data_IF_433127998598
#
_entry.id   IF_433127998598
#
_cell.length_a   1.000
_cell.length_b   1.000
_cell.length_c   1.000
_cell.angle_alpha   90.00
_cell.angle_beta   90.00
_cell.angle_gamma   90.00
#
_symmetry.space_group_name_H-M   'P 1'
#
loop_
_entity.id
_entity.type
_entity.pdbx_description
1 polymer ?
#
# COMPACT_ATOMS: atom_id res chain seq x y z
N UNK A 1 -1.69 39.20 5.54
CA UNK A 1 -1.61 40.12 5.67
C UNK A 1 -0.32 40.36 6.46
N UNK A 2 0.14 41.46 6.27
CA UNK A 2 1.84 41.58 6.03
C UNK A 2 1.67 42.12 7.82
N UNK A 3 2.90 41.57 8.61
CA UNK A 3 2.95 42.27 9.94
C UNK A 3 4.56 41.50 10.67
N UNK A 4 5.26 42.80 11.71
CA UNK A 4 6.35 42.01 11.64
C UNK A 4 6.41 41.04 12.60
N UNK A 5 7.85 40.15 12.31
CA UNK A 5 7.91 38.94 13.08
C UNK A 5 7.54 38.28 14.37
N UNK A 6 7.80 39.39 15.16
CA UNK A 6 7.91 39.45 16.42
C UNK A 6 6.32 39.06 16.86
N UNK A 7 5.55 40.31 16.38
CA UNK A 7 4.25 40.05 16.88
C UNK A 7 3.54 38.75 16.15
N UNK A 8 3.56 38.49 14.91
CA UNK A 8 3.53 36.91 14.18
C UNK A 8 3.52 36.16 15.32
N UNK A 9 4.61 36.19 15.88
CA UNK A 9 5.37 34.88 16.76
C UNK A 9 4.27 34.91 17.85
N UNK A 10 4.51 36.11 18.60
CA UNK A 10 3.20 36.47 19.99
C UNK A 10 2.23 35.63 19.57
N UNK A 11 1.48 36.08 18.77
CA UNK A 11 -0.09 35.11 18.09
C UNK A 11 0.09 34.13 17.96
N UNK A 12 1.12 33.43 17.40
CA UNK A 12 1.49 31.61 17.09
C UNK A 12 1.19 30.80 18.31
N UNK A 13 2.16 32.32 19.54
CA UNK A 13 2.29 31.18 20.84
C UNK A 13 1.03 30.64 21.75
N UNK A 14 0.21 32.24 21.82
CA UNK A 14 -1.27 32.05 22.06
C UNK A 14 -2.10 31.16 21.38
N UNK A 15 -1.63 30.85 20.27
CA UNK A 15 -2.64 29.78 19.83
C UNK A 15 -2.13 28.39 20.07
N UNK A 16 -0.62 28.21 19.94
CA UNK A 16 0.36 27.03 20.67
C UNK A 16 -0.46 26.87 22.18
N UNK A 17 -0.20 27.44 22.95
CA UNK A 17 -0.96 27.37 24.21
C UNK A 17 -2.27 27.25 24.67
N UNK A 18 -3.40 27.67 23.43
CA UNK A 18 -4.63 27.71 23.84
C UNK A 18 -5.47 26.45 24.06
N UNK A 19 -6.53 25.90 24.55
CA UNK A 19 -7.09 24.30 24.98
C UNK A 19 -7.74 23.81 23.38
N UNK A 20 -7.60 24.77 22.19
CA UNK A 20 -7.87 24.30 20.73
C UNK A 20 -6.54 24.03 20.26
N UNK A 21 -6.06 23.98 20.82
CA UNK A 21 -4.61 23.33 19.85
C UNK A 21 -4.39 21.84 19.06
N UNK A 22 -4.69 21.83 17.73
CA UNK A 22 -4.06 21.02 17.29
C UNK A 22 -2.76 20.32 17.03
N UNK A 23 -2.04 21.42 16.20
CA UNK A 23 -0.28 21.23 15.78
C UNK A 23 0.07 22.30 15.24
N UNK A 24 1.70 22.19 15.67
CA UNK A 24 1.92 23.30 14.70
C UNK A 24 3.25 22.56 14.04
N UNK A 25 3.89 23.30 12.83
CA UNK A 25 4.86 22.70 11.86
C UNK A 25 5.27 23.69 11.70
N UNK A 26 7.04 23.62 11.95
CA UNK A 26 8.14 24.49 11.36
C UNK A 26 9.01 23.55 10.38
N UNK A 27 9.48 24.77 9.52
CA UNK A 27 10.32 23.82 8.08
C UNK A 27 10.67 25.12 6.83
N UNK A 28 11.50 24.95 6.42
CA UNK A 28 12.33 25.33 5.90
C UNK A 28 13.35 26.38 6.71
N UNK A 29 14.26 27.32 5.86
CA UNK A 29 15.23 28.19 6.26
C UNK A 29 14.78 28.95 5.55
N UNK A 30 15.44 30.05 7.19
CA UNK A 30 15.48 31.41 6.37
C UNK A 30 17.24 32.04 5.96
N UNK A 31 17.17 32.82 5.24
CA UNK A 31 18.40 33.12 4.34
C UNK A 31 19.77 33.96 5.84
N UNK A 32 20.91 33.10 5.18
CA UNK A 32 21.76 33.18 6.57
C UNK A 32 21.66 32.90 7.35
N UNK A 33 20.32 32.40 8.13
CA UNK A 33 20.29 31.55 9.75
C UNK A 33 20.50 29.83 9.11
N UNK A 34 20.97 29.15 10.21
CA UNK A 34 21.53 27.66 10.25
C UNK A 34 20.22 26.93 11.17
N UNK A 35 19.30 26.26 10.55
CA UNK A 35 18.61 25.30 11.38
C UNK A 35 19.11 23.66 11.97
N UNK A 36 19.03 23.67 13.58
CA UNK A 36 19.58 22.59 13.51
C UNK A 36 19.01 21.44 13.15
N UNK A 37 17.20 21.38 12.65
CA UNK A 37 16.64 20.37 12.02
C UNK A 37 16.25 21.02 11.07
N UNK A 38 15.90 19.65 10.39
CA UNK A 38 14.92 20.48 8.53
C UNK A 38 13.79 20.66 8.83
N UNK A 39 13.05 20.04 9.94
CA UNK A 39 11.43 20.16 10.34
C UNK A 39 11.50 19.84 11.95
N UNK A 40 10.24 20.54 12.30
CA UNK A 40 9.84 20.56 13.64
C UNK A 40 8.15 20.06 13.67
N UNK A 41 7.62 19.04 14.14
CA UNK A 41 6.23 19.17 14.40
C UNK A 41 5.88 18.86 15.90
N UNK A 42 5.04 19.62 16.38
CA UNK A 42 4.18 20.05 17.81
C UNK A 42 2.86 20.07 17.54
N UNK A 43 2.52 18.55 18.91
CA UNK A 43 1.26 18.14 18.94
C UNK A 43 1.03 18.28 20.61
N UNK A 44 -0.48 17.78 20.93
CA UNK A 44 -0.55 17.70 22.35
C UNK A 44 -0.79 16.33 22.72
N UNK A 45 -0.09 15.66 23.61
CA UNK A 45 -0.36 14.25 23.93
C UNK A 45 -0.97 14.51 25.42
N UNK A 46 -1.02 13.73 26.07
CA UNK A 46 -1.81 12.96 27.17
C UNK A 46 -1.54 11.71 27.81
N UNK A 47 -0.42 12.04 28.54
CA UNK A 47 0.88 11.24 29.18
C UNK A 47 0.04 10.81 30.48
N UNK A 48 0.56 10.16 31.29
CA UNK A 48 0.02 9.49 32.80
C UNK A 48 0.25 10.85 33.81
N UNK A 49 0.86 11.46 32.82
CA UNK A 49 1.13 12.98 34.32
C UNK A 49 0.70 14.20 33.73
N UNK A 50 -0.07 13.86 33.26
CA UNK A 50 -1.08 15.12 32.35
C UNK A 50 -1.00 15.71 30.79
N UNK A 51 -1.80 16.73 30.48
CA UNK A 51 -1.23 16.86 28.88
C UNK A 51 0.04 17.27 29.05
N UNK A 52 0.48 17.41 27.93
CA UNK A 52 1.99 17.70 27.41
C UNK A 52 1.97 18.10 26.28
N UNK A 53 3.03 18.70 25.67
CA UNK A 53 3.05 19.22 24.23
C UNK A 53 4.65 18.27 23.65
N UNK A 54 3.92 17.63 22.64
CA UNK A 54 5.29 16.79 21.83
C UNK A 54 6.24 17.22 21.14
N UNK A 55 7.35 17.34 20.93
CA UNK A 55 8.07 18.13 20.13
C UNK A 55 8.81 17.25 19.11
N UNK A 56 8.71 17.00 18.25
CA UNK A 56 9.40 16.00 17.23
C UNK A 56 10.12 16.71 16.23
N UNK A 57 11.21 16.33 16.59
CA UNK A 57 12.85 17.91 15.52
C UNK A 57 12.77 16.72 14.61
N UNK A 58 13.04 16.65 13.02
CA UNK A 58 13.91 15.56 11.93
C UNK A 58 14.77 16.23 11.57
N UNK A 59 16.29 15.53 11.29
CA UNK A 59 17.22 16.40 10.65
C UNK A 59 17.31 15.56 9.50
N UNK A 60 16.28 15.05 8.47
CA UNK A 60 15.72 13.97 7.31
C UNK A 60 16.55 12.91 7.57
N UNK A 61 17.34 12.91 8.51
CA UNK A 61 17.52 11.10 8.68
C UNK A 61 16.94 10.21 10.19
N UNK A 62 17.05 11.07 10.72
CA UNK A 62 16.09 10.56 12.26
C UNK A 62 15.21 11.16 12.83
N UNK A 63 14.69 11.10 13.46
CA UNK A 63 13.50 11.98 14.53
C UNK A 63 13.81 11.80 15.80
N UNK A 64 13.76 12.88 16.45
CA UNK A 64 14.05 13.52 18.36
C UNK A 64 13.00 14.40 18.57
N UNK A 65 12.39 13.38 19.89
CA UNK A 65 10.71 13.62 20.65
C UNK A 65 11.48 13.47 21.76
N UNK A 66 10.72 15.16 21.94
CA UNK A 66 10.79 15.28 23.82
C UNK A 66 9.38 15.96 24.37
N UNK A 67 8.92 15.50 24.87
CA UNK A 67 7.44 16.11 25.56
C UNK A 67 7.96 17.26 26.31
N UNK A 68 7.22 17.93 26.38
CA UNK A 68 7.36 19.59 27.47
C UNK A 68 6.29 20.17 27.73
N UNK A 69 6.23 21.13 29.00
CA UNK A 69 5.01 20.96 29.48
C UNK A 69 4.28 22.52 28.87
N UNK A 70 3.14 22.89 28.81
CA UNK A 70 2.64 23.86 28.03
C UNK A 70 2.80 25.10 27.98
N UNK A 71 3.78 25.54 29.29
CA UNK A 71 4.49 26.49 29.55
C UNK A 71 5.64 27.14 28.97
N UNK A 72 6.17 25.94 28.23
CA UNK A 72 7.64 26.22 27.54
C UNK A 72 7.64 26.95 26.58
N UNK A 73 9.38 27.70 26.60
CA UNK A 73 9.11 28.70 25.12
C UNK A 73 9.17 28.25 24.30
N UNK A 74 7.81 28.39 23.28
CA UNK A 74 7.78 28.34 22.11
C UNK A 74 7.95 29.77 21.44
N UNK A 75 8.10 30.86 22.03
CA UNK A 75 8.68 31.94 21.15
C UNK A 75 9.95 31.39 21.20
N UNK A 76 11.32 31.23 21.28
CA UNK A 76 12.49 31.25 21.12
C UNK A 76 12.73 30.14 19.97
N UNK A 77 11.48 28.63 20.29
CA UNK A 77 11.51 27.63 19.28
C UNK A 77 11.26 28.09 18.20
N UNK A 78 9.84 29.03 17.94
CA UNK A 78 9.40 29.57 16.65
C UNK A 78 10.22 30.40 15.97
N UNK A 79 11.54 31.43 16.72
CA UNK A 79 12.09 32.20 16.11
C UNK A 79 13.60 31.40 15.96
N UNK A 80 13.63 30.41 15.76
CA UNK A 80 14.87 29.24 15.53
C UNK A 80 15.43 29.29 14.53
N UNK A 81 15.07 30.39 13.13
CA UNK A 81 15.44 30.44 12.17
C UNK A 81 14.57 29.99 10.64
N UNK A 82 13.33 29.39 10.78
CA UNK A 82 12.32 28.31 10.08
C UNK A 82 11.90 29.63 9.33
N UNK A 83 11.71 29.59 8.36
CA UNK A 83 10.92 30.56 7.37
C UNK A 83 9.43 30.09 6.78
N UNK A 84 8.88 28.78 7.60
CA UNK A 84 7.72 28.91 7.72
C UNK A 84 6.87 28.24 8.49
N UNK A 85 6.00 28.64 9.38
CA UNK A 85 5.52 28.47 10.57
C UNK A 85 3.68 28.19 10.13
N UNK A 86 3.46 27.09 10.40
CA UNK A 86 2.17 26.77 10.62
C UNK A 86 1.65 26.20 11.93
N UNK A 87 0.04 26.43 12.39
CA UNK A 87 0.01 26.42 13.54
C UNK A 87 -1.70 26.31 13.17
N UNK A 88 -2.29 25.09 13.85
CA UNK A 88 -3.49 24.60 13.54
C UNK A 88 -4.20 24.70 14.62
N UNK A 89 -5.54 25.24 14.94
CA UNK A 89 -6.21 25.14 15.69
C UNK A 89 -7.64 24.30 15.79
N UNK A 90 -8.46 23.85 16.18
CA UNK A 90 -10.06 23.10 15.99
C UNK A 90 -10.66 24.08 15.41
N UNK A 91 -10.19 25.59 15.00
CA UNK A 91 -11.50 26.21 13.94
C UNK A 91 -10.19 27.31 13.03
N UNK A 92 -9.16 27.13 13.07
CA UNK A 92 -8.56 28.09 12.60
C UNK A 92 -6.94 27.60 12.08
N UNK A 93 -6.28 27.87 11.16
CA UNK A 93 -4.91 27.57 10.56
C UNK A 93 -4.12 28.99 10.20
N UNK A 94 -3.26 29.20 10.87
CA UNK A 94 -2.38 30.09 10.77
C UNK A 94 -0.89 29.60 10.59
N UNK A 95 -0.56 30.50 9.25
CA UNK A 95 0.51 30.08 8.26
C UNK A 95 1.36 31.09 7.99
N UNK A 96 2.13 31.51 8.60
CA UNK A 96 3.09 32.49 8.53
C UNK A 96 4.52 32.01 7.66
N UNK A 97 4.52 33.08 6.48
CA UNK A 97 5.77 32.73 5.74
C UNK A 97 7.05 34.08 5.62
N UNK A 98 7.99 33.83 6.24
CA UNK A 98 9.04 34.97 6.97
C UNK A 98 9.62 35.30 5.16
N UNK A 99 9.86 36.29 5.09
CA UNK A 99 10.63 36.95 3.92
C UNK A 99 12.23 37.25 4.11
N UNK A 100 13.17 37.64 3.26
CA UNK A 100 14.11 37.52 2.91
C UNK A 100 14.53 39.24 4.02
N UNK A 101 13.37 39.88 4.73
CA UNK A 101 13.65 41.15 5.23
C UNK A 101 13.47 40.67 6.68
N UNK A 102 12.68 39.67 7.21
CA UNK A 102 12.50 39.20 8.43
C UNK A 102 11.00 40.21 8.56
N UNK A 103 10.20 40.17 7.39
CA UNK A 103 8.55 40.45 7.21
C UNK A 103 7.73 38.94 6.95
N UNK A 104 7.32 39.10 8.49
CA UNK A 104 5.86 38.46 8.53
C UNK A 104 5.10 38.13 7.14
N UNK A 105 4.07 37.53 6.35
CA UNK A 105 3.28 37.04 6.12
C UNK A 105 2.07 36.29 6.83
N UNK A 106 1.49 36.73 7.56
CA UNK A 106 0.75 35.78 8.16
C UNK A 106 -0.64 35.56 7.02
N UNK A 107 -1.21 34.48 6.89
CA UNK A 107 -2.11 33.84 6.55
C UNK A 107 -3.45 33.33 7.21
N UNK A 108 -4.36 33.56 7.76
CA UNK A 108 -5.47 33.06 8.35
C UNK A 108 -6.60 32.18 7.86
N UNK A 109 -6.59 30.56 7.82
CA UNK A 109 -7.97 30.19 7.05
C UNK A 109 -9.16 29.66 8.15
N UNK A 110 -10.38 29.20 7.94
CA UNK A 110 -11.14 28.32 8.66
C UNK A 110 -10.66 26.91 8.15
N UNK A 111 -10.99 26.45 9.26
CA UNK A 111 -10.39 24.38 8.92
C UNK A 111 -11.64 23.92 10.25
N UNK A 112 -11.84 22.59 9.76
CA UNK A 112 -12.36 22.01 11.50
C UNK A 112 -11.36 20.88 11.62
N UNK A 113 -10.68 20.97 12.49
CA UNK A 113 -9.58 19.80 12.88
C UNK A 113 -10.44 19.33 14.08
N UNK A 114 -9.80 17.97 14.33
CA UNK A 114 -10.26 17.77 16.01
C UNK A 114 -8.98 17.29 16.55
N UNK A 115 -8.36 17.55 17.33
CA UNK A 115 -7.43 17.31 18.68
C UNK A 115 -7.33 15.92 18.65
N UNK A 116 -6.02 15.11 18.31
CA UNK A 116 -6.18 13.81 18.99
C UNK A 116 -4.80 13.93 20.25
N UNK A 117 -4.87 13.73 20.89
CA UNK A 117 -4.47 13.29 22.45
C UNK A 117 -3.81 11.81 22.37
N UNK A 118 -4.21 11.47 21.57
CA UNK A 118 -3.39 9.55 22.01
C UNK A 118 -1.70 10.05 21.24
N UNK A 119 -1.26 9.41 22.64
CA UNK A 119 0.41 9.65 22.15
C UNK A 119 1.02 8.46 21.58
N UNK A 120 0.40 7.33 21.45
CA UNK A 120 0.53 6.43 20.30
C UNK A 120 -0.65 6.64 19.16
N UNK A 121 -0.61 7.16 17.60
CA UNK A 121 -0.98 7.12 16.03
C UNK A 121 -1.52 5.74 16.28
N UNK A 122 -2.36 5.03 17.16
CA UNK A 122 -3.21 3.97 16.56
C UNK A 122 -3.36 3.69 14.77
N UNK A 123 -2.08 3.94 14.25
CA UNK A 123 -2.55 3.58 12.49
C UNK A 123 -4.25 2.83 12.76
N UNK A 124 -5.23 3.98 12.10
CA UNK A 124 -6.31 3.09 12.12
C UNK A 124 -6.57 2.10 11.05
N UNK A 125 -6.71 1.23 11.76
CA UNK A 125 -6.83 -0.49 11.22
C UNK A 125 -7.55 -0.81 10.59
N UNK A 126 -7.86 -1.40 9.51
CA UNK A 126 -8.86 -2.22 8.38
C UNK A 126 -9.66 -2.83 9.11
N UNK A 127 -8.88 -3.80 10.03
CA UNK A 127 -9.59 -4.40 11.22
C UNK A 127 -8.88 -4.70 12.51
N UNK A 128 -9.91 -4.37 13.47
CA UNK A 128 -9.69 -4.56 15.22
C UNK A 128 -8.65 -5.78 15.20
N UNK A 129 -7.71 -5.48 16.08
CA UNK A 129 -6.88 -6.43 16.61
C UNK A 129 -8.08 -7.56 17.35
N UNK A 130 -9.31 -7.51 18.17
CA UNK A 130 -10.01 -8.36 18.93
C UNK A 130 -11.49 -8.66 17.54
N UNK A 131 -11.08 -8.34 16.17
CA UNK A 131 -11.93 -9.32 15.46
C UNK A 131 -12.05 -10.77 15.12
N UNK A 132 -13.19 -11.35 15.47
CA UNK A 132 -13.34 -12.68 15.37
C UNK A 132 -12.50 -13.31 14.35
N UNK A 133 -12.21 -12.59 12.85
CA UNK A 133 -11.42 -13.57 12.37
C UNK A 133 -10.11 -13.92 12.86
N UNK A 134 -9.00 -12.95 13.49
CA UNK A 134 -7.70 -13.26 13.78
C UNK A 134 -8.04 -13.95 14.83
N UNK A 135 -9.27 -14.00 16.50
CA UNK A 135 -9.60 -14.86 16.53
C UNK A 135 -9.89 -16.46 16.17
N UNK A 136 -10.63 -16.57 14.84
CA UNK A 136 -10.72 -18.08 14.53
C UNK A 136 -9.59 -18.63 13.75
N UNK A 137 -7.80 -17.69 13.56
CA UNK A 137 -7.15 -17.61 13.03
C UNK A 137 -5.96 -18.11 13.90
N UNK A 138 -6.02 -18.53 15.04
CA UNK A 138 -5.38 -18.60 16.25
C UNK A 138 -4.26 -17.04 16.67
N UNK A 139 -4.71 -16.07 16.47
CA UNK A 139 -4.01 -15.15 16.09
C UNK A 139 -3.97 -13.89 17.12
N UNK A 140 -5.08 -14.32 18.05
CA UNK A 140 -5.17 -13.62 19.32
C UNK A 140 -4.89 -13.95 20.45
N UNK A 141 -4.06 -13.49 21.41
CA UNK A 141 -4.80 -13.92 22.68
C UNK A 141 -5.61 -14.14 23.72
N UNK A 142 -6.41 -14.70 24.64
CA UNK A 142 -6.96 -14.79 25.39
C UNK A 142 -7.92 -13.43 25.92
N UNK A 143 -6.56 -12.20 26.00
CA UNK A 143 -7.98 -10.89 25.67
C UNK A 143 -8.31 -10.00 24.44
N UNK A 144 -7.88 -10.87 23.43
CA UNK A 144 -8.09 -10.18 22.26
C UNK A 144 -6.97 -9.88 21.46
N UNK A 145 -5.89 -9.65 21.59
CA UNK A 145 -4.59 -8.84 21.51
C UNK A 145 -3.81 -9.91 20.39
N UNK A 146 -3.37 -9.18 19.71
CA UNK A 146 -2.28 -9.93 18.65
C UNK A 146 -1.30 -10.64 19.10
N UNK A 147 -1.06 -11.40 19.12
CA UNK A 147 0.12 -12.99 19.52
C UNK A 147 1.57 -12.04 18.86
N UNK A 148 2.65 -11.16 19.86
CA UNK A 148 3.55 -10.97 19.08
C UNK A 148 4.02 -11.79 17.68
N UNK A 149 4.00 -13.14 18.18
CA UNK A 149 4.77 -14.12 16.85
C UNK A 149 3.91 -13.86 15.31
N UNK A 150 2.34 -12.87 15.45
CA UNK A 150 1.60 -12.96 14.80
C UNK A 150 1.20 -11.29 13.94
N UNK A 151 2.37 -10.78 14.69
CA UNK A 151 2.15 -8.85 14.68
C UNK A 151 2.57 -9.06 12.91
N UNK A 152 3.09 -9.49 12.35
CA UNK A 152 3.91 -9.32 10.85
C UNK A 152 2.78 -9.63 10.11
N UNK A 153 2.31 -10.78 10.17
CA UNK A 153 0.60 -11.10 9.42
C UNK A 153 -0.59 -10.46 9.87
N UNK A 154 -0.54 -9.44 10.72
CA UNK A 154 -1.64 -9.06 10.95
C UNK A 154 -1.38 -7.26 10.47
N UNK A 155 -0.18 -6.89 10.54
CA UNK A 155 0.55 -5.81 9.44
C UNK A 155 0.17 -5.80 8.02
N UNK A 156 0.33 -7.06 7.60
CA UNK A 156 0.41 -7.69 6.09
C UNK A 156 -1.17 -7.41 5.49
N UNK A 157 -2.10 -7.83 6.62
CA UNK A 157 -3.47 -7.28 6.30
C UNK A 157 -3.60 -6.73 5.77
N UNK A 158 -3.85 -5.65 7.43
CA UNK A 158 -3.86 -4.08 7.14
C UNK A 158 -3.48 -3.22 5.99
N UNK A 159 -2.25 -3.88 5.21
CA UNK A 159 -1.52 -3.17 4.74
C UNK A 159 -2.53 -3.86 3.06
N UNK A 160 -2.92 -5.16 2.86
CA UNK A 160 -3.20 -5.61 1.60
C UNK A 160 -4.68 -4.99 1.55
N UNK A 161 -5.34 -4.57 3.14
CA UNK A 161 -6.79 -4.37 2.94
C UNK A 161 -7.25 -2.93 2.21
N UNK A 162 -5.98 -2.56 3.06
CA UNK A 162 -5.70 -1.00 2.23
C UNK A 162 -6.10 -0.51 0.89
N UNK A 163 -5.19 -1.68 0.09
CA UNK A 163 -4.53 -1.61 -1.00
C UNK A 163 -6.06 -2.28 -1.81
N UNK A 164 -6.85 -3.42 -1.09
CA UNK A 164 -7.80 -3.36 -1.92
C UNK A 164 -9.19 -2.34 -1.49
N UNK A 165 -9.01 -1.60 -0.68
CA UNK A 165 -9.93 -0.41 -0.35
C UNK A 165 -9.82 0.86 -1.18
N UNK A 166 -8.39 0.67 -1.89
CA UNK A 166 -8.42 1.46 -2.65
C UNK A 166 -8.71 1.23 -4.40
N UNK A 167 -9.38 -0.04 -4.32
CA UNK A 167 -9.74 -0.67 -5.84
C UNK A 167 -10.86 -0.61 -5.54
N UNK A 168 -12.07 -0.11 -4.20
CA UNK A 168 -12.95 -0.70 -4.58
C UNK A 168 -14.21 0.63 -5.00
N UNK A 169 -13.48 1.48 -5.11
CA UNK A 169 -14.24 3.01 -5.34
C UNK A 169 -14.63 3.28 -7.01
N UNK A 170 -14.00 1.54 -7.57
CA UNK A 170 -14.23 1.64 -9.51
C UNK A 170 -15.43 1.47 -9.55
N UNK A 171 -15.78 1.98 -10.56
CA UNK A 171 -17.46 2.22 -11.30
C UNK A 171 -17.37 0.70 -11.76
N UNK A 172 -16.63 -0.07 -11.78
CA UNK A 172 -16.55 -1.27 -12.69
C UNK A 172 -16.74 -2.52 -11.63
N UNK A 173 -17.04 -2.57 -10.43
CA UNK A 173 -17.11 -3.48 -8.92
C UNK A 173 -19.28 -3.48 -9.00
N UNK A 174 -19.66 -4.66 -8.91
CA UNK A 174 -21.06 -4.58 -8.61
C UNK A 174 -21.30 -3.82 -6.98
N UNK A 175 -22.49 -3.90 -7.13
CA UNK A 175 -23.25 -3.07 -5.43
C UNK A 175 -23.17 -3.88 -4.67
N UNK A 176 -23.74 -4.84 -4.73
CA UNK A 176 -24.64 -5.77 -4.22
C UNK A 176 -23.70 -7.13 -3.25
N UNK A 177 -22.98 -7.69 -4.57
CA UNK A 177 -22.81 -8.92 -4.62
C UNK A 177 -21.27 -9.46 -4.84
N UNK A 178 -20.20 -9.60 -4.46
CA UNK A 178 -18.82 -9.54 -4.98
C UNK A 178 -18.40 -10.78 -4.78
N UNK A 179 -17.61 -11.41 -6.00
CA UNK A 179 -16.92 -12.38 -6.14
C UNK A 179 -15.77 -12.44 -5.72
N UNK A 180 -14.81 -13.64 -4.68
CA UNK A 180 -13.85 -12.93 -4.80
C UNK A 180 -12.92 -14.36 -4.89
N UNK A 181 -12.02 -14.79 -5.75
CA UNK A 181 -11.07 -15.78 -5.83
C UNK A 181 -9.72 -15.65 -5.24
N UNK A 182 -9.13 -16.47 -4.69
CA UNK A 182 -7.64 -16.38 -3.73
C UNK A 182 -7.26 -17.83 -4.06
N UNK A 183 -6.08 -17.68 -5.55
CA UNK A 183 -5.69 -18.89 -6.03
C UNK A 183 -4.09 -18.77 -5.58
N UNK A 184 -3.85 -19.84 -5.12
CA UNK A 184 -3.07 -20.09 -3.85
C UNK A 184 -3.03 -19.92 -2.66
N UNK A 185 -4.33 -19.88 -1.73
CA UNK A 185 -4.61 -19.51 -0.48
C UNK A 185 -3.95 -19.46 0.44
N UNK A 186 -3.20 -20.94 0.61
CA UNK A 186 -2.77 -21.80 1.61
C UNK A 186 -3.57 -21.48 3.16
N UNK A 187 -3.30 -21.12 4.23
CA UNK A 187 -3.86 -21.28 5.10
C UNK A 187 -5.16 -19.92 5.25
N UNK A 188 -5.34 -18.93 4.46
CA UNK A 188 -6.46 -18.84 3.81
C UNK A 188 -6.60 -17.17 4.65
N UNK A 189 -5.61 -17.19 5.26
CA UNK A 189 -5.70 -15.68 6.66
C UNK A 189 -6.20 -14.25 6.25
N UNK A 190 -5.69 -14.20 4.75
CA UNK A 190 -5.60 -13.54 3.76
C UNK A 190 -6.79 -13.34 3.85
N UNK A 191 -7.54 -14.50 2.67
CA UNK A 191 -8.98 -14.45 1.97
C UNK A 191 -9.74 -14.14 2.92
N UNK A 192 -9.80 -14.67 4.63
CA UNK A 192 -10.85 -14.68 5.64
C UNK A 192 -10.90 -12.83 6.20
N UNK A 193 -9.78 -12.09 6.05
CA UNK A 193 -9.49 -10.96 6.35
C UNK A 193 -10.70 -9.79 5.22
N UNK A 194 -9.93 -10.46 4.38
CA UNK A 194 -10.91 -9.75 2.74
C UNK A 194 -12.61 -9.93 2.83
N UNK A 195 -12.94 -11.18 2.95
CA UNK A 195 -14.12 -11.52 3.26
C UNK A 195 -14.98 -10.50 4.15
N UNK A 196 -14.84 -10.60 5.74
CA UNK A 196 -14.74 -10.01 7.26
C UNK A 196 -14.74 -8.54 6.33
N UNK A 197 -13.55 -8.14 5.97
CA UNK A 197 -13.61 -6.47 5.30
C UNK A 197 -14.68 -6.29 4.42
N UNK A 198 -15.15 -7.01 3.09
CA UNK A 198 -15.98 -6.83 1.96
C UNK A 198 -17.44 -7.07 2.89
N UNK A 199 -17.75 -7.48 4.28
CA UNK A 199 -18.95 -7.68 4.50
C UNK A 199 -19.50 -6.35 4.95
N UNK A 200 -18.96 -5.32 5.32
CA UNK A 200 -19.03 -4.49 5.87
C UNK A 200 -19.96 -3.27 4.71
N UNK A 201 -19.56 -4.15 3.40
CA UNK A 201 -19.34 -3.20 2.25
C UNK A 201 -20.57 -3.74 0.80
N UNK A 202 -20.88 -4.97 1.05
CA UNK A 202 -21.42 -5.79 0.37
C UNK A 202 -22.14 -6.37 1.01
N UNK A 203 -23.73 -7.03 0.31
CA UNK A 203 -24.68 -7.42 1.22
C UNK A 203 -24.55 -8.96 0.98
N UNK A 204 -23.84 -9.58 -0.04
CA UNK A 204 -23.13 -10.59 -0.21
C UNK A 204 -21.79 -11.07 -0.94
N UNK A 205 -20.96 -11.84 0.08
CA UNK A 205 -19.82 -11.96 -0.08
C UNK A 205 -19.50 -13.69 -0.66
N UNK A 206 -18.79 -13.55 -1.88
CA UNK A 206 -18.88 -14.98 -2.24
C UNK A 206 -17.16 -15.22 -2.60
N UNK A 207 -16.56 -16.40 -1.85
CA UNK A 207 -15.06 -16.67 -1.81
C UNK A 207 -15.05 -18.24 -2.18
N UNK A 208 -14.04 -18.13 -3.26
CA UNK A 208 -13.67 -19.42 -3.74
C UNK A 208 -12.00 -18.75 -3.12
N UNK A 209 -11.63 -19.94 -2.44
CA UNK A 209 -9.57 -20.25 -1.91
C UNK A 209 -9.76 -21.27 -2.77
N UNK A 210 -8.32 -21.18 -3.44
CA UNK A 210 -8.03 -22.63 -3.99
C UNK A 210 -6.73 -22.60 -3.80
N UNK A 211 -5.83 -23.91 -3.44
CA UNK A 211 -4.51 -24.68 -2.93
C UNK A 211 -4.11 -25.48 -2.90
N UNK A 212 -3.24 -26.35 -3.75
CA UNK A 212 -2.72 -27.86 -4.79
C UNK A 212 -3.32 -28.66 -2.62
N UNK A 213 -3.17 -28.27 -1.86
CA UNK A 213 -2.84 -29.11 -0.29
C UNK A 213 -3.78 -29.15 -0.03
N UNK A 214 -4.39 -30.26 0.22
CA UNK A 214 -5.44 -30.99 1.00
C UNK A 214 -5.22 -30.95 2.41
N UNK A 215 -4.63 -30.34 2.51
CA UNK A 215 -4.80 -30.15 4.36
C UNK A 215 -4.95 -28.80 4.45
N UNK A 216 -4.46 -27.77 3.55
CA UNK A 216 -4.71 -26.41 3.55
C UNK A 216 -6.71 -26.25 3.04
N UNK A 217 -7.13 -26.88 2.10
CA UNK A 217 -8.51 -27.02 2.27
C UNK A 217 -9.17 -27.57 3.85
N UNK A 218 -8.58 -28.68 4.27
CA UNK A 218 -9.76 -28.58 5.31
C UNK A 218 -9.29 -28.42 6.24
N UNK A 219 -8.43 -27.44 6.84
CA UNK A 219 -7.83 -26.24 7.85
C UNK A 219 -9.32 -25.39 7.55
N UNK A 220 -8.85 -24.77 5.91
CA UNK A 220 -10.22 -23.51 5.96
C UNK A 220 -11.53 -23.91 5.89
N UNK A 221 -11.91 -24.77 5.57
CA UNK A 221 -13.06 -25.17 5.79
C UNK A 221 -13.47 -25.30 7.59
N UNK A 222 -12.48 -25.85 7.92
CA UNK A 222 -13.28 -25.52 9.43
C UNK A 222 -13.32 -24.22 10.08
N UNK A 223 -11.99 -23.62 9.42
CA UNK A 223 -12.30 -22.22 9.72
C UNK A 223 -13.33 -21.07 9.45
N UNK A 224 -13.89 -21.56 8.20
CA UNK A 224 -14.75 -21.16 7.44
C UNK A 224 -16.54 -21.26 8.44
N UNK A 225 -16.33 -22.92 8.92
CA UNK A 225 -17.27 -23.10 9.38
C UNK A 225 -17.79 -22.02 10.97
N UNK A 226 -16.23 -21.94 11.74
CA UNK A 226 -16.03 -21.17 13.00
C UNK A 226 -16.75 -19.69 12.70
N UNK A 227 -16.29 -19.32 11.67
CA UNK A 227 -16.42 -17.68 11.33
C UNK A 227 -18.26 -17.86 10.92
N UNK A 228 -18.60 -18.84 10.65
CA UNK A 228 -20.09 -18.69 9.32
C UNK A 228 -20.14 -17.74 8.28
N UNK A 229 -19.03 -18.20 7.59
CA UNK A 229 -18.80 -17.37 6.21
C UNK A 229 -19.28 -18.51 5.07
N UNK A 230 -19.79 -17.71 3.87
CA UNK A 230 -19.94 -18.27 2.75
C UNK A 230 -18.91 -17.98 1.76
N UNK A 231 -17.63 -19.46 2.64
CA UNK A 231 -16.21 -19.39 1.63
C UNK A 231 -15.79 -20.50 1.67
N UNK A 232 -15.80 -21.07 0.00
CA UNK A 232 -15.93 -22.58 -0.93
C UNK A 232 -14.26 -22.30 -0.93
N UNK A 233 -13.86 -23.75 -0.77
CA UNK A 233 -11.93 -24.31 -0.45
C UNK A 233 -11.69 -25.36 -1.80
N UNK A 234 -11.25 -25.64 -2.55
CA UNK A 234 -11.16 -26.47 -3.49
C UNK A 234 -9.26 -27.07 -3.29
N UNK A 235 -8.99 -28.16 -3.34
CA UNK A 235 -7.76 -28.88 -3.39
C UNK A 235 -7.22 -29.04 -4.88
N UNK A 236 -6.60 -27.68 -5.74
CA UNK A 236 -6.42 -28.22 -6.91
C UNK A 236 -5.10 -27.11 -7.10
N UNK A 237 -4.50 -27.70 -8.41
CA UNK A 237 -3.65 -26.73 -9.02
C UNK A 237 -4.30 -25.74 -9.37
N UNK A 238 -3.72 -24.08 -9.06
CA UNK A 238 -3.83 -23.14 -10.14
C UNK A 238 -4.55 -23.47 -11.66
N UNK A 239 -3.96 -23.78 -12.38
CA UNK A 239 -3.79 -24.38 -13.77
C UNK A 239 -5.29 -25.13 -14.06
N UNK A 240 -5.73 -26.12 -13.05
CA UNK A 240 -6.90 -26.73 -12.89
C UNK A 240 -8.04 -26.05 -12.02
N UNK A 241 -8.31 -24.81 -11.80
CA UNK A 241 -9.34 -24.13 -11.45
C UNK A 241 -10.72 -24.16 -11.78
N UNK A 242 -11.71 -24.47 -11.83
CA UNK A 242 -12.81 -24.37 -12.69
C UNK A 242 -13.41 -22.74 -12.86
N UNK A 243 -13.58 -22.56 -14.33
CA UNK A 243 -14.44 -21.43 -15.23
C UNK A 243 -15.67 -20.68 -13.91
N UNK A 244 -15.00 -19.85 -13.70
CA UNK A 244 -16.45 -18.85 -12.48
C UNK A 244 -16.35 -17.46 -12.76
N UNK A 245 -17.63 -17.25 -12.04
CA UNK A 245 -17.55 -15.77 -11.92
C UNK A 245 -16.80 -15.18 -10.98
N UNK A 246 -15.82 -13.91 -11.35
CA UNK A 246 -15.21 -13.62 -10.71
C UNK A 246 -14.84 -11.79 -10.72
N UNK A 247 -14.91 -11.03 -9.46
CA UNK A 247 -14.95 -9.49 -9.27
C UNK A 247 -13.36 -9.15 -9.14
N UNK A 248 -12.89 -10.23 -8.09
CA UNK A 248 -11.59 -10.03 -7.85
C UNK A 248 -11.20 -11.20 -7.13
N UNK A 249 -9.92 -11.11 -8.62
CA UNK A 249 -8.52 -12.56 -8.11
C UNK A 249 -7.26 -12.12 -7.48
N UNK A 250 -7.15 -12.37 -6.26
CA UNK A 250 -6.12 -12.35 -5.51
C UNK A 250 -5.11 -13.88 -5.96
N UNK A 251 -3.72 -13.55 -5.91
CA UNK A 251 -3.02 -14.30 -5.77
C UNK A 251 -1.29 -13.95 -5.66
N UNK A 252 -1.07 -14.33 -3.97
CA UNK A 252 -0.11 -13.54 -3.24
C UNK A 252 1.19 -14.68 -2.00
N UNK A 253 0.96 -15.84 -2.75
CA UNK A 253 1.53 -16.96 -2.74
C UNK A 253 2.21 -17.82 -3.57
N UNK A 254 1.29 -17.84 -5.04
CA UNK A 254 1.65 -18.33 -5.99
C UNK A 254 3.21 -18.34 -6.56
N UNK A 255 4.03 -19.66 -6.54
CA UNK A 255 5.28 -19.22 -7.01
C UNK A 255 5.68 -19.41 -8.49
N UNK A 256 6.55 -18.57 -8.85
CA UNK A 256 7.05 -19.09 -10.31
C UNK A 256 5.55 -18.74 -11.00
N UNK A 257 5.57 -19.74 -12.49
CA UNK A 257 4.79 -19.66 -12.88
C UNK A 257 3.25 -19.73 -12.48
N UNK A 258 3.03 -20.62 -11.34
CA UNK A 258 2.28 -20.39 -10.85
C UNK A 258 1.48 -18.76 -10.59
N UNK A 259 1.99 -18.05 -10.69
CA UNK A 259 1.62 -16.54 -10.99
C UNK A 259 1.41 -15.99 -12.09
N UNK A 260 1.94 -16.46 -13.32
CA UNK A 260 1.06 -16.48 -14.44
C UNK A 260 -0.12 -17.30 -15.01
N UNK A 261 -0.07 -18.70 -14.53
CA UNK A 261 -1.51 -19.41 -14.60
C UNK A 261 -2.37 -18.75 -13.48
N UNK A 262 -2.31 -17.96 -12.44
CA UNK A 262 -3.16 -17.26 -11.81
C UNK A 262 -3.86 -15.71 -12.29
N UNK A 263 -3.10 -15.29 -13.10
CA UNK A 263 -2.90 -13.82 -14.06
C UNK A 263 -4.04 -14.44 -15.29
N UNK A 264 -3.45 -15.61 -15.95
CA UNK A 264 -4.79 -16.18 -16.75
C UNK A 264 -5.72 -16.63 -16.74
N UNK A 265 -5.90 -17.16 -15.79
CA UNK A 265 -7.42 -17.57 -15.37
C UNK A 265 -8.25 -16.88 -15.14
N UNK A 266 -7.69 -15.04 -14.11
CA UNK A 266 -8.41 -14.36 -13.86
C UNK A 266 -8.37 -13.63 -15.35
N UNK A 267 -7.88 -13.47 -15.87
CA UNK A 267 -8.34 -12.36 -17.43
C UNK A 267 -9.18 -13.21 -18.17
N UNK A 268 -8.93 -14.70 -18.11
CA UNK A 268 -10.22 -15.99 -18.57
C UNK A 268 -11.08 -15.79 -18.11
N UNK A 269 -11.52 -15.04 -17.08
CA UNK A 269 -12.68 -15.61 -15.95
C UNK A 269 -13.13 -13.44 -15.86
N UNK A 270 -12.51 -13.11 -16.78
CA UNK A 270 -13.17 -11.62 -16.93
C UNK A 270 -12.96 -10.67 -15.75
N UNK A 271 -11.90 -10.98 -14.84
CA UNK A 271 -12.40 -10.71 -13.41
C UNK A 271 -11.49 -9.06 -13.79
N UNK A 272 -12.26 -7.98 -12.83
CA UNK A 272 -12.19 -6.39 -12.34
C UNK A 272 -11.00 -6.12 -12.20
N UNK A 273 -10.99 -7.06 -10.95
CA UNK A 273 -9.26 -6.24 -10.49
C UNK A 273 -8.86 -7.86 -10.00
N UNK A 274 -7.32 -7.63 -10.61
CA UNK A 274 -6.12 -8.85 -10.43
C UNK A 274 -4.86 -8.29 -9.37
N UNK A 275 -4.79 -9.12 -8.04
CA UNK A 275 -3.58 -8.66 -7.17
C UNK A 275 -2.86 -10.11 -6.73
N UNK A 276 -1.63 -9.60 -7.90
CA UNK A 276 -0.91 -10.91 -7.88
C UNK A 276 0.38 -9.86 -7.10
N UNK A 277 0.84 -10.72 -6.14
CA UNK A 277 2.20 -10.53 -5.44
C UNK A 277 3.17 -12.07 -5.51
N UNK A 278 4.34 -11.77 -6.40
CA UNK A 278 5.28 -13.04 -6.85
C UNK A 278 6.27 -12.83 -6.21
N UNK A 279 7.08 -14.07 -5.80
CA UNK A 279 7.56 -14.69 -4.26
C UNK A 279 8.50 -15.19 -5.25
N UNK A 280 8.75 -16.03 -6.04
CA UNK A 280 9.89 -16.37 -7.00
C UNK A 280 9.64 -16.63 -8.35
N UNK A 281 11.01 -16.20 -8.82
CA UNK A 281 10.77 -16.60 -10.13
C UNK A 281 12.05 -17.05 -11.15
N UNK A 282 11.74 -18.26 -11.60
CA UNK A 282 13.37 -18.96 -12.03
C UNK A 282 12.74 -19.22 -13.83
N UNK A 283 11.59 -19.09 -14.26
CA UNK A 283 11.12 -19.22 -15.81
C UNK A 283 11.81 -18.54 -16.60
N UNK A 284 12.38 -17.32 -16.76
CA UNK A 284 12.75 -16.53 -16.90
C UNK A 284 14.47 -16.61 -16.58
N UNK A 285 14.63 -16.88 -15.63
CA UNK A 285 16.37 -16.78 -15.68
C UNK A 285 16.73 -18.13 -16.16
N UNK A 286 16.03 -19.17 -16.46
CA UNK A 286 16.36 -20.33 -17.37
C UNK A 286 16.68 -20.19 -18.83
N UNK A 287 15.89 -18.59 -19.33
CA UNK A 287 16.39 -18.58 -20.90
C UNK A 287 17.19 -17.41 -21.07
N UNK A 288 17.35 -16.56 -19.86
CA UNK A 288 18.23 -15.48 -20.08
C UNK A 288 19.78 -15.80 -20.10
N UNK A 289 20.50 -16.23 -20.78
CA UNK A 289 22.07 -16.98 -20.82
C UNK A 289 22.56 -15.48 -21.12
N UNK A 290 22.87 -14.64 -22.17
CA UNK A 290 23.38 -13.49 -22.67
C UNK A 290 22.18 -12.21 -22.12
N UNK A 291 23.14 -11.21 -21.72
CA UNK A 291 22.31 -10.04 -21.62
C UNK A 291 23.13 -8.69 -22.74
N UNK A 292 21.65 -8.19 -23.55
CA UNK A 292 22.06 -7.13 -24.58
C UNK A 292 22.91 -6.30 -23.65
N UNK A 293 23.91 -5.64 -24.79
CA UNK A 293 24.50 -4.44 -24.46
C UNK A 293 23.53 -3.24 -23.87
N UNK A 294 24.09 -2.46 -23.23
CA UNK A 294 24.85 -2.81 -22.21
C UNK A 294 25.37 -3.13 -20.41
N UNK A 295 24.13 -4.17 -20.71
CA UNK A 295 23.28 -4.57 -19.66
C UNK A 295 24.42 -5.92 -18.46
N UNK A 296 25.63 -6.21 -19.24
CA UNK A 296 26.89 -7.14 -19.01
C UNK A 296 26.77 -6.82 -17.48
N UNK A 297 27.29 -5.82 -16.94
CA UNK A 297 27.62 -5.65 -15.83
C UNK A 297 26.74 -6.49 -14.81
N UNK A 298 25.45 -5.93 -14.94
CA UNK A 298 24.23 -6.09 -14.30
C UNK A 298 24.35 -8.10 -14.40
N UNK A 299 24.31 -8.15 -15.52
CA UNK A 299 24.05 -10.42 -15.15
C UNK A 299 25.44 -11.46 -15.09
N UNK A 300 26.46 -9.91 -14.92
CA UNK A 300 27.52 -11.18 -14.76
C UNK A 300 27.76 -11.55 -13.24
N UNK A 301 26.96 -10.82 -12.39
CA UNK A 301 26.94 -11.29 -10.89
C UNK A 301 25.59 -11.93 -10.48
N UNK A 302 25.61 -13.49 -10.61
CA UNK A 302 24.71 -13.98 -10.01
C UNK A 302 23.03 -13.60 -9.36
N UNK A 303 23.61 -12.69 -8.01
CA UNK A 303 22.66 -12.75 -7.41
C UNK A 303 21.73 -10.90 -8.15
N UNK A 304 22.54 -10.53 -8.60
CA UNK A 304 22.61 -9.09 -9.58
C UNK A 304 21.31 -9.91 -10.84
N UNK A 305 21.89 -10.63 -11.28
CA UNK A 305 21.28 -11.12 -12.21
C UNK A 305 19.90 -11.79 -12.03
N UNK A 306 19.69 -12.51 -10.95
CA UNK A 306 18.92 -12.71 -10.29
C UNK A 306 17.49 -11.58 -10.40
N UNK A 307 17.75 -10.71 -9.68
CA UNK A 307 17.00 -9.59 -8.87
C UNK A 307 16.72 -8.69 -10.65
N UNK A 308 17.78 -8.55 -11.27
CA UNK A 308 17.27 -7.76 -12.45
C UNK A 308 15.80 -8.76 -13.13
N UNK A 309 15.97 -10.19 -13.51
CA UNK A 309 15.35 -10.58 -14.15
C UNK A 309 13.94 -10.73 -13.06
N UNK A 310 13.56 -10.88 -12.01
CA UNK A 310 12.53 -10.54 -10.91
C UNK A 310 11.98 -9.40 -12.10
N UNK A 311 12.81 -8.28 -11.51
CA UNK A 311 12.47 -6.97 -12.07
C UNK A 311 11.62 -7.27 -13.70
N UNK A 312 11.99 -7.61 -14.68
CA UNK A 312 11.96 -7.73 -15.71
C UNK A 312 10.56 -8.75 -15.92
N UNK A 313 10.55 -9.84 -14.92
CA UNK A 313 9.86 -10.53 -14.84
C UNK A 313 8.16 -10.04 -15.04
N UNK A 314 8.17 -9.29 -13.50
CA UNK A 314 6.90 -8.11 -12.86
C UNK A 314 6.77 -7.37 -14.24
N UNK A 315 7.56 -6.36 -14.63
CA UNK A 315 7.17 -5.45 -15.48
C UNK A 315 6.73 -6.24 -16.82
N UNK A 316 7.28 -7.27 -17.35
CA UNK A 316 6.48 -7.75 -18.34
C UNK A 316 5.08 -8.44 -17.95
N UNK A 317 5.05 -9.20 -17.25
CA UNK A 317 3.31 -9.78 -16.47
C UNK A 317 1.97 -8.15 -16.55
N UNK A 318 2.99 -7.03 -15.62
CA UNK A 318 2.03 -5.47 -15.84
C UNK A 318 2.48 -5.04 -17.04
N UNK A 319 3.25 -5.14 -18.03
CA UNK A 319 2.93 -4.83 -19.36
C UNK A 319 1.96 -5.38 -20.56
N UNK A 320 2.03 -6.97 -20.04
CA UNK A 320 0.82 -7.33 -20.66
C UNK A 320 -0.46 -7.31 -20.00
N UNK A 321 -0.94 -7.30 -19.29
CA UNK A 321 -2.14 -6.98 -18.28
C UNK A 321 -2.67 -5.45 -19.31
N UNK A 322 -1.24 -4.50 -19.53
CA UNK A 322 -1.98 -3.25 -19.61
C UNK A 322 -2.27 -3.46 -20.97
N UNK A 323 -1.27 -4.20 -22.10
CA UNK A 323 -1.71 -4.71 -23.29
C UNK A 323 -2.94 -5.34 -23.61
N UNK A 324 -3.51 -5.84 -22.45
CA UNK A 324 -5.10 -6.34 -22.24
C UNK A 324 -6.23 -5.53 -22.17
N UNK A 325 -5.96 -4.21 -21.94
CA UNK A 325 -6.36 -3.12 -21.39
C UNK A 325 -6.92 -2.97 -19.58
N UNK A 326 -6.39 -3.60 -18.81
CA UNK A 326 -5.80 -2.62 -17.30
C UNK A 326 -5.19 -1.82 -17.40
N UNK A 327 -5.42 -1.40 -16.09
CA UNK A 327 -4.99 -0.20 -15.47
C UNK A 327 -3.83 -0.83 -14.31
N UNK A 328 -2.65 -0.92 -14.57
CA UNK A 328 -2.08 -1.14 -13.84
C UNK A 328 -0.37 -0.77 -12.87
N UNK A 329 -0.46 -0.99 -11.32
CA UNK A 329 -0.05 -0.24 -10.78
C UNK A 329 1.14 -1.04 -9.82
N UNK A 330 2.05 -1.09 -10.00
CA UNK A 330 3.19 -1.73 -9.39
C UNK A 330 3.66 -1.41 -8.19
N UNK A 331 3.29 -1.97 -7.06
CA UNK A 331 3.41 -1.09 -5.28
C UNK A 331 4.54 -1.76 -5.05
N UNK A 332 4.64 -1.45 -3.64
CA UNK A 332 5.09 -2.28 -2.66
C UNK A 332 4.44 -2.72 -1.70
N UNK A 333 4.49 -4.11 -1.46
CA UNK A 333 3.72 -4.58 -0.27
C UNK A 333 4.41 -5.53 1.16
N UNK A 334 4.24 -5.04 2.11
CA UNK A 334 4.37 -5.57 3.19
C UNK A 334 4.82 -6.90 3.17
N UNK A 335 5.26 -8.24 2.67
CA UNK A 335 5.49 -9.11 2.88
C UNK A 335 6.27 -9.93 4.01
N UNK A 336 6.05 -11.00 4.79
CA UNK A 336 6.67 -10.90 6.11
C UNK A 336 8.20 -10.94 6.12
N UNK A 337 8.43 -10.66 7.22
CA UNK A 337 9.87 -10.38 7.73
C UNK A 337 10.97 -10.38 6.52
N UNK A 338 11.15 -11.85 5.63
CA UNK A 338 11.66 -12.86 5.51
C UNK A 338 12.19 -13.05 3.44
N UNK A 339 11.41 -12.08 3.18
CA UNK A 339 11.32 -11.34 1.51
C UNK A 339 11.95 -10.28 1.43
N UNK A 340 13.25 -10.73 0.49
CA UNK A 340 13.51 -9.04 -0.62
C UNK A 340 12.49 -9.02 -1.50
N UNK A 341 11.48 -9.88 -1.93
CA UNK A 341 10.79 -9.44 -3.43
C UNK A 341 9.28 -8.75 -2.17
N UNK A 342 8.94 -7.56 -2.31
CA UNK A 342 8.04 -7.13 -1.90
C UNK A 342 6.82 -6.26 -3.01
N UNK A 343 6.78 -6.96 -3.77
CA UNK A 343 5.92 -6.38 -5.28
C UNK A 343 4.83 -6.99 -4.95
N UNK A 344 3.99 -5.65 -5.44
CA UNK A 344 2.33 -6.45 -5.57
C UNK A 344 1.84 -5.84 -6.90
N UNK A 345 1.31 -6.81 -7.97
CA UNK A 345 1.36 -6.23 -9.19
C UNK A 345 -0.33 -6.33 -9.13
N UNK A 346 -1.39 -4.75 -8.73
CA UNK A 346 -2.09 -4.57 -8.88
C UNK A 346 -3.16 -3.63 -10.15
N UNK A 347 -4.09 -4.59 -11.03
CA UNK A 347 -4.38 -4.76 -12.00
C UNK A 347 -6.08 -4.51 -12.09
N UNK A 348 -6.47 -2.90 -12.68
CA UNK A 348 -7.92 -2.73 -12.40
C UNK A 348 -8.06 -2.93 -14.42
N UNK A 349 -9.31 -3.55 -14.68
CA UNK A 349 -9.89 -3.71 -15.84
C UNK A 349 -10.69 -2.42 -16.27
N UNK A 350 -10.10 -1.46 -17.25
CA UNK A 350 -10.59 -0.45 -17.37
C UNK A 350 -10.71 -0.28 -19.00
N UNK A 351 -10.47 -1.21 -19.50
CA UNK A 351 -10.82 -1.31 -21.23
C UNK A 351 -9.47 -0.17 -22.28
N UNK A 352 -9.12 0.38 -21.24
CA UNK A 352 -7.89 1.32 -22.05
C UNK A 352 -7.37 1.06 -22.83
N UNK A 353 -7.28 1.42 -24.44
CA UNK A 353 -6.55 0.73 -25.57
C UNK A 353 -5.10 1.09 -25.32
N UNK A 354 -4.16 -0.20 -25.60
CA UNK A 354 -2.86 0.30 -25.57
C UNK A 354 -2.72 1.54 -26.59
N UNK A 355 -1.08 1.62 -26.23
CA UNK A 355 -0.68 2.89 -27.18
C UNK A 355 0.45 2.07 -27.79
N UNK A 356 0.52 2.21 -28.84
CA UNK A 356 1.93 1.59 -30.16
C UNK A 356 2.75 1.88 -29.61
N UNK A 357 3.38 2.59 -28.65
CA UNK A 357 4.05 2.60 -28.06
C UNK A 357 4.47 1.89 -26.71
N UNK A 358 3.34 1.31 -26.42
CA UNK A 358 3.52 0.25 -24.93
C UNK A 358 3.64 -0.80 -26.03
N UNK A 359 3.19 -1.43 -27.11
CA UNK A 359 3.28 -2.49 -27.87
C UNK A 359 4.71 -2.21 -28.35
N UNK A 360 5.55 -1.18 -28.89
CA UNK A 360 6.52 -1.60 -29.59
C UNK A 360 7.81 -1.57 -28.28
N UNK A 361 7.86 -0.96 -27.09
CA UNK A 361 8.24 -1.55 -25.68
C UNK A 361 8.37 -2.39 -25.37
N UNK A 362 7.18 -3.03 -25.38
CA UNK A 362 6.73 -4.74 -24.93
C UNK A 362 7.84 -5.56 -25.86
N UNK A 363 7.79 -5.57 -27.37
CA UNK A 363 8.13 -5.75 -28.62
C UNK A 363 9.61 -5.93 -28.25
N UNK A 364 10.43 -4.85 -28.34
CA UNK A 364 11.55 -4.73 -27.92
C UNK A 364 11.97 -5.33 -27.08
N UNK A 365 11.76 -5.02 -25.54
CA UNK A 365 12.09 -6.00 -24.64
C UNK A 365 12.12 -7.61 -25.04
N UNK A 366 11.33 -8.32 -24.92
CA UNK A 366 11.14 -9.39 -25.62
C UNK A 366 12.27 -9.97 -26.85
N UNK A 367 12.54 -9.33 -27.75
CA UNK A 367 13.57 -9.20 -28.55
C UNK A 367 14.97 -8.99 -28.17
N UNK A 368 15.24 -7.69 -27.72
CA UNK A 368 16.48 -7.51 -26.86
C UNK A 368 16.98 -8.29 -26.34
N UNK A 369 16.06 -9.21 -25.26
CA UNK A 369 16.85 -9.96 -24.05
C UNK A 369 16.53 -11.62 -24.63
N UNK A 370 15.28 -11.89 -25.85
CA UNK A 370 15.46 -13.28 -26.28
C UNK A 370 14.54 -13.94 -25.52
N UNK A 371 13.48 -13.22 -25.23
CA UNK A 371 12.85 -14.17 -24.01
C UNK A 371 11.35 -14.50 -24.55
N UNK A 372 10.53 -15.47 -23.89
CA UNK A 372 9.34 -15.78 -24.43
C UNK A 372 8.46 -15.54 -22.91
N UNK A 373 8.18 -14.98 -22.38
CA UNK A 373 7.38 -15.20 -21.38
C UNK A 373 6.20 -15.62 -21.19
N UNK A 374 6.10 -16.82 -20.25
CA UNK A 374 5.33 -17.86 -20.36
C UNK A 374 3.91 -17.31 -20.00
N UNK A 375 3.45 -15.63 -19.72
CA UNK A 375 2.30 -15.46 -19.54
C UNK A 375 1.79 -14.96 -20.81
N UNK A 376 2.77 -14.37 -21.25
CA UNK A 376 2.44 -14.13 -23.13
C UNK A 376 1.90 -15.44 -23.92
N UNK A 377 2.72 -16.64 -23.56
CA UNK A 377 2.54 -17.48 -24.31
C UNK A 377 1.16 -18.00 -23.90
N UNK A 378 0.74 -18.25 -22.65
CA UNK A 378 -0.87 -18.61 -22.26
C UNK A 378 -2.23 -17.60 -22.62
N UNK A 379 -1.66 -16.71 -22.68
CA UNK A 379 -2.27 -15.37 -23.13
C UNK A 379 -2.34 -14.92 -24.62
N UNK A 380 -1.99 -15.65 -26.03
CA UNK A 380 -1.53 -15.45 -26.99
C UNK A 380 -2.52 -15.35 -27.94
N UNK A 381 -4.05 -15.63 -27.58
CA UNK A 381 -4.91 -15.34 -28.46
C UNK A 381 -5.57 -13.98 -27.60
N UNK A 382 -5.57 -13.88 -26.28
CA UNK A 382 -5.93 -12.58 -25.84
C UNK A 382 -5.13 -11.52 -26.57
N UNK A 383 -4.07 -11.48 -26.39
CA UNK A 383 -2.98 -10.29 -26.85
C UNK A 383 -3.03 -10.32 -28.43
N UNK A 384 -3.40 -11.25 -29.17
CA UNK A 384 -3.36 -11.30 -30.62
C UNK A 384 -4.71 -10.52 -30.87
N UNK A 385 -6.03 -10.62 -30.71
CA UNK A 385 -7.77 -9.91 -30.53
C UNK A 385 -7.52 -8.37 -30.25
N UNK A 386 -6.14 -7.99 -28.89
CA UNK A 386 -6.34 -6.98 -28.66
C UNK A 386 -5.67 -6.22 -29.24
N UNK A 387 -4.49 -6.50 -30.33
CA UNK A 387 -3.76 -5.92 -31.66
C UNK A 387 -4.42 -5.68 -32.53
N UNK A 388 -5.63 -6.18 -32.70
CA UNK A 388 -6.41 -6.14 -33.96
C UNK A 388 -7.74 -5.01 -33.58
N UNK A 389 -7.87 -5.13 -32.50
CA UNK A 389 -8.56 -3.90 -32.31
C UNK A 389 -8.10 -2.07 -32.91
N UNK A 390 -6.88 -1.91 -32.18
CA UNK A 390 -6.23 -1.21 -32.18
C UNK A 390 -6.14 -0.45 -33.88
N UNK A 391 -6.15 -1.60 -34.66
CA UNK A 391 -6.40 -1.10 -36.07
C UNK A 391 -7.43 -0.74 -37.07
N UNK A 392 -8.71 -0.94 -36.22
CA UNK A 392 -9.58 -0.44 -36.79
C UNK A 392 -10.44 0.92 -36.13
#
# INVERSE_FOLDING_TARGET
>A
MKTQLPDAIAQLVEKITSPQFVRAVLSGQRRNLQTQYLRIDIKPVLLKDGLRLQIVSSDGKKDFTKNVAVDFDFAQLLNSGYANLLVDTETESFQVKVSKKDEALLSISKVKLSRELSHDRQKQRMLAEGNQVFKALDMTDILGRIKPSKMDKYKQVDEFLRLINQTLDSQLLPKDEINVVDLGCGHAYLTFAVQEFLTDKYSKVLILGVDERQDSKQHNEKVAAKLKVDAKFIAAKIADTPDQKVDIAIALHACDTATDDAIYWAVKNDAKVIMAAPCCMHELQTQIKDSPEPWELLTKYGLVKERLVDLITDSLRAQILKLLGFRVDIVEFIGGVHTARNILIRAVKTGAVPTDLDKQRYQQMINDWQIKPYLAHLLADELKAAAQISRS
#
